data_IF_684731886892
#
_entry.id   IF_684731886892
#
_cell.length_a   1.000
_cell.length_b   1.000
_cell.length_c   1.000
_cell.angle_alpha   90.00
_cell.angle_beta   90.00
_cell.angle_gamma   90.00
#
_symmetry.space_group_name_H-M   'P 1'
#
loop_
_entity.id
_entity.type
_entity.pdbx_description
1 polymer ?
#
# COMPACT_ATOMS: atom_id res chain seq x y z
N UNK A 1 -29.73 -3.84 -11.50
CA UNK A 1 -29.61 -4.87 -12.65
C UNK A 1 -30.48 -4.03 -14.05
N UNK A 2 -31.50 -3.80 -13.49
CA UNK A 2 -32.32 -3.04 -14.45
C UNK A 2 -32.22 -1.60 -14.80
N UNK A 3 -31.20 -0.80 -13.50
CA UNK A 3 -30.36 0.66 -14.21
C UNK A 3 -28.74 0.43 -15.42
N UNK A 4 -28.27 -0.68 -15.12
CA UNK A 4 -27.22 -0.86 -16.21
C UNK A 4 -27.83 -1.09 -17.69
N UNK A 5 -29.34 -1.69 -17.31
CA UNK A 5 -29.55 -2.22 -19.09
C UNK A 5 -30.43 -0.65 -19.71
N UNK A 6 -31.03 -0.14 -19.03
CA UNK A 6 -31.71 1.16 -19.31
C UNK A 6 -30.62 1.76 -19.95
N UNK A 7 -29.08 2.31 -18.99
CA UNK A 7 -28.57 3.22 -20.04
C UNK A 7 -27.40 2.45 -21.08
N UNK A 8 -27.65 1.13 -21.16
CA UNK A 8 -26.52 0.69 -22.17
C UNK A 8 -28.20 0.69 -23.68
N UNK A 9 -29.30 0.60 -23.51
CA UNK A 9 -30.27 0.97 -24.29
C UNK A 9 -30.36 2.52 -25.05
N UNK A 10 -30.48 3.64 -23.74
CA UNK A 10 -30.08 4.72 -24.14
C UNK A 10 -28.72 5.14 -24.74
N UNK A 11 -27.41 4.78 -24.87
CA UNK A 11 -26.26 4.48 -25.78
C UNK A 11 -26.74 4.21 -26.74
N UNK A 12 -27.74 2.86 -27.51
CA UNK A 12 -27.60 2.37 -28.65
C UNK A 12 -28.05 3.53 -29.58
N UNK A 13 -28.78 4.39 -29.38
CA UNK A 13 -29.59 5.78 -30.28
C UNK A 13 -28.52 6.64 -31.08
N UNK A 14 -27.45 6.86 -30.41
CA UNK A 14 -26.82 8.06 -30.41
C UNK A 14 -24.90 7.69 -30.58
N UNK A 15 -25.22 7.49 -32.04
CA UNK A 15 -23.63 6.98 -32.48
C UNK A 15 -22.02 7.68 -31.91
N UNK A 16 -22.83 9.27 -31.87
CA UNK A 16 -21.73 10.29 -31.59
C UNK A 16 -21.51 10.28 -29.63
N UNK A 17 -22.49 9.77 -29.29
CA UNK A 17 -22.18 9.49 -27.67
C UNK A 17 -21.79 8.43 -27.40
N UNK A 18 -21.75 6.92 -27.97
CA UNK A 18 -21.49 5.69 -27.85
C UNK A 18 -19.49 5.67 -28.28
N UNK A 19 -19.68 6.60 -29.22
CA UNK A 19 -18.17 6.77 -29.59
C UNK A 19 -17.52 7.63 -28.79
N UNK A 20 -17.98 8.87 -28.00
CA UNK A 20 -17.38 9.73 -26.64
C UNK A 20 -17.10 8.83 -26.15
N UNK A 21 -18.23 7.70 -25.42
CA UNK A 21 -17.89 7.24 -24.21
C UNK A 21 -16.43 6.49 -24.68
N UNK A 22 -16.37 5.65 -25.52
CA UNK A 22 -15.73 4.65 -25.76
C UNK A 22 -14.21 4.87 -25.72
N UNK A 23 -13.96 6.04 -26.00
CA UNK A 23 -12.68 7.22 -26.44
C UNK A 23 -12.04 7.81 -25.23
N UNK A 24 -13.19 7.87 -24.35
CA UNK A 24 -13.42 7.93 -22.73
C UNK A 24 -12.48 6.84 -22.02
N UNK A 25 -13.20 5.88 -21.97
CA UNK A 25 -12.74 4.59 -21.58
C UNK A 25 -11.20 3.85 -22.06
N UNK A 26 -11.00 4.49 -23.08
CA UNK A 26 -9.91 3.91 -24.22
C UNK A 26 -8.95 4.82 -23.04
N UNK A 27 -9.00 6.12 -22.89
CA UNK A 27 -7.70 6.62 -22.59
C UNK A 27 -7.58 6.44 -20.90
N UNK A 28 -9.15 6.52 -20.36
CA UNK A 28 -8.66 6.02 -19.39
C UNK A 28 -8.11 4.65 -18.77
N UNK A 29 -8.26 3.83 -19.83
CA UNK A 29 -8.04 2.19 -19.51
C UNK A 29 -6.09 2.53 -20.01
N UNK A 30 -5.82 3.21 -20.90
CA UNK A 30 -4.55 4.02 -21.37
C UNK A 30 -3.79 4.35 -20.38
N UNK A 31 -4.45 5.35 -19.58
CA UNK A 31 -3.83 6.67 -18.16
C UNK A 31 -3.27 5.18 -17.25
N UNK A 32 -4.35 4.54 -16.81
CA UNK A 32 -4.04 3.20 -15.87
C UNK A 32 -3.00 2.21 -15.93
N UNK A 33 -3.01 1.92 -17.47
CA UNK A 33 -1.86 0.71 -17.53
C UNK A 33 -0.89 1.25 -18.28
N UNK A 34 -0.39 2.77 -18.56
CA UNK A 34 0.75 3.52 -18.30
C UNK A 34 1.62 3.46 -17.08
N UNK A 35 0.58 4.04 -15.52
CA UNK A 35 1.37 3.76 -14.71
C UNK A 35 1.68 3.19 -14.01
N UNK A 36 1.55 1.64 -14.04
CA UNK A 36 1.61 0.45 -13.62
C UNK A 36 3.02 -0.30 -14.61
N UNK A 37 2.99 0.17 -15.59
CA UNK A 37 4.39 -0.21 -16.48
C UNK A 37 5.97 -0.08 -15.79
N UNK A 38 6.54 -0.86 -15.81
CA UNK A 38 8.00 -1.11 -15.08
C UNK A 38 9.26 -0.02 -15.89
N UNK A 39 9.97 0.76 -14.96
CA UNK A 39 10.74 1.92 -15.30
C UNK A 39 11.61 0.85 -16.50
N UNK A 40 11.80 1.72 -17.79
CA UNK A 40 12.91 1.04 -18.49
C UNK A 40 14.21 1.05 -18.03
N UNK A 41 14.97 -0.43 -18.09
CA UNK A 41 16.56 -0.11 -17.96
C UNK A 41 16.70 -0.91 -16.70
N UNK A 42 15.54 -1.01 -15.81
CA UNK A 42 15.65 -2.19 -14.40
C UNK A 42 14.73 -3.30 -14.47
N UNK A 43 15.57 -4.49 -14.14
CA UNK A 43 14.78 -5.76 -14.82
C UNK A 43 14.21 -5.75 -13.90
N UNK A 44 12.76 -7.10 -14.14
CA UNK A 44 11.33 -6.81 -13.14
C UNK A 44 11.22 -8.59 -12.61
N UNK A 45 10.77 -8.51 -12.07
CA UNK A 45 10.15 -9.76 -11.27
C UNK A 45 8.53 -9.91 -10.84
N UNK A 46 8.30 -10.89 -10.99
CA UNK A 46 6.91 -11.81 -10.73
C UNK A 46 6.39 -11.47 -11.55
N UNK A 47 6.18 -11.13 -12.82
CA UNK A 47 5.15 -11.61 -13.93
C UNK A 47 5.52 -12.47 -15.30
N UNK A 48 4.52 -12.80 -15.78
CA UNK A 48 4.84 -13.74 -17.13
C UNK A 48 5.10 -12.44 -17.55
N UNK A 49 5.92 -12.88 -18.98
CA UNK A 49 6.48 -11.42 -20.31
C UNK A 49 5.41 -11.19 -20.43
N UNK A 50 4.52 -11.83 -20.72
CA UNK A 50 3.12 -11.82 -21.54
C UNK A 50 2.23 -11.10 -20.77
N UNK A 51 2.26 -10.62 -19.45
CA UNK A 51 1.28 -10.12 -18.63
C UNK A 51 1.13 -8.44 -19.13
N UNK A 52 0.70 -8.06 -20.00
CA UNK A 52 0.55 -6.67 -20.58
C UNK A 52 -0.16 -5.47 -19.63
N UNK A 53 -0.64 -6.09 -19.01
CA UNK A 53 -1.83 -5.39 -17.83
C UNK A 53 -1.41 -5.64 -16.74
N UNK A 54 -0.11 -6.02 -16.49
CA UNK A 54 0.42 -6.61 -15.14
C UNK A 54 -0.34 -6.87 -14.21
N UNK A 55 -1.81 -7.06 -14.32
CA UNK A 55 -2.74 -8.18 -13.12
C UNK A 55 -2.03 -8.90 -12.43
N UNK A 56 -1.38 -9.85 -13.10
CA UNK A 56 -1.02 -11.28 -12.59
C UNK A 56 0.46 -11.32 -11.28
N UNK A 57 1.10 -10.27 -11.72
CA UNK A 57 2.58 -9.09 -11.16
C UNK A 57 1.47 -8.92 -9.79
N UNK A 58 0.43 -7.62 -9.99
CA UNK A 58 -0.27 -7.27 -9.02
C UNK A 58 -0.61 -8.04 -8.04
N UNK A 59 -0.99 -9.13 -8.42
CA UNK A 59 -2.08 -10.24 -7.66
C UNK A 59 -1.15 -10.75 -7.11
N UNK A 60 0.31 -11.57 -7.54
CA UNK A 60 1.47 -11.81 -6.96
C UNK A 60 2.02 -11.17 -5.62
N UNK A 61 1.82 -9.51 -5.82
CA UNK A 61 2.61 -8.71 -5.13
C UNK A 61 1.77 -8.73 -4.10
N UNK A 62 0.52 -8.93 -3.95
CA UNK A 62 -0.60 -8.59 -2.73
C UNK A 62 -0.70 -9.97 -2.23
N UNK A 63 -0.31 -10.97 -2.91
CA UNK A 63 -0.41 -12.77 -2.06
C UNK A 63 0.16 -12.97 -1.55
N UNK A 64 1.69 -12.91 -2.36
CA UNK A 64 3.28 -13.39 -1.86
C UNK A 64 4.16 -12.37 -2.54
N UNK A 65 4.06 -10.96 -1.86
CA UNK A 65 5.21 -9.97 -1.73
C UNK A 65 6.53 -10.72 -1.44
N UNK A 66 6.71 -11.44 0.23
CA UNK A 66 7.98 -11.90 0.67
C UNK A 66 8.71 -12.85 -0.31
N UNK A 67 7.86 -14.06 -0.58
CA UNK A 67 8.82 -14.61 -1.63
C UNK A 67 8.89 -14.38 -3.09
N UNK A 68 8.57 -12.74 -3.43
CA UNK A 68 8.95 -11.85 -4.89
C UNK A 68 9.96 -11.12 -4.58
N UNK A 69 9.81 -10.72 -3.23
CA UNK A 69 10.67 -9.89 -3.21
C UNK A 69 12.08 -10.59 -2.70
N UNK A 70 12.23 -11.89 -2.41
CA UNK A 70 13.66 -13.14 -2.20
C UNK A 70 13.87 -13.34 -3.62
N UNK A 71 13.05 -13.35 -4.53
CA UNK A 71 13.31 -14.18 -5.58
C UNK A 71 13.98 -13.01 -6.61
N UNK A 72 14.07 -11.49 -6.68
CA UNK A 72 14.40 -10.63 -7.10
C UNK A 72 16.01 -10.45 -6.31
N UNK A 73 16.07 -10.96 -4.63
CA UNK A 73 17.24 -10.45 -4.13
C UNK A 73 18.59 -11.98 -4.66
N UNK A 74 17.66 -12.61 -4.81
CA UNK A 74 18.77 -13.70 -5.55
C UNK A 74 18.88 -13.92 -6.71
N UNK A 75 17.83 -12.95 -7.45
CA UNK A 75 18.14 -13.24 -8.66
C UNK A 75 19.12 -12.07 -9.47
N UNK A 76 18.67 -11.30 -8.70
CA UNK A 76 19.33 -10.04 -9.25
C UNK A 76 20.46 -9.28 -7.91
N UNK A 77 21.81 -9.07 -8.47
CA UNK A 77 22.92 -8.25 -7.13
C UNK A 77 22.39 -6.99 -7.29
N UNK A 78 22.00 -6.31 -8.63
CA UNK A 78 21.52 -4.58 -8.86
C UNK A 78 20.22 -4.70 -8.21
N UNK A 79 19.53 -3.13 -8.22
CA UNK A 79 18.44 -2.87 -8.79
C UNK A 79 17.56 -3.54 -9.37
N UNK A 80 16.61 -3.89 -8.86
CA UNK A 80 15.10 -4.85 -9.25
C UNK A 80 13.83 -4.03 -9.34
N UNK A 81 13.02 -4.12 -10.03
CA UNK A 81 11.52 -3.93 -9.88
C UNK A 81 10.55 -4.88 -9.66
N UNK A 82 9.35 -4.83 -8.78
CA UNK A 82 8.07 -5.72 -8.61
C UNK A 82 6.71 -4.72 -8.75
N UNK A 83 6.11 -5.12 -9.10
CA UNK A 83 4.76 -4.61 -9.64
C UNK A 83 3.75 -4.65 -8.51
N UNK A 84 3.31 -3.72 -8.26
CA UNK A 84 2.08 -3.80 -7.33
C UNK A 84 1.44 -2.52 -7.73
N UNK A 85 0.26 -1.95 -6.94
CA UNK A 85 -0.45 -0.23 -7.34
C UNK A 85 -0.10 -0.03 -8.58
N UNK A 86 1.72 0.59 -8.01
CA UNK A 86 2.62 1.64 -8.03
C UNK A 86 3.84 0.56 -8.29
N UNK A 87 4.64 1.00 -9.66
CA UNK A 87 5.80 0.06 -9.66
C UNK A 87 6.83 0.30 -8.62
N UNK A 88 7.83 -0.36 -7.89
CA UNK A 88 8.44 -0.33 -6.70
C UNK A 88 9.56 -1.06 -7.65
N UNK A 89 10.93 -0.04 -6.92
CA UNK A 89 11.73 -0.64 -7.46
C UNK A 89 12.47 -0.33 -5.76
N UNK A 90 13.30 -1.47 -5.80
CA UNK A 90 14.10 -2.28 -4.66
C UNK A 90 15.58 -2.12 -4.83
N UNK A 91 16.29 -1.65 -4.15
CA UNK A 91 17.63 -1.00 -4.40
C UNK A 91 17.99 -1.69 -3.43
N UNK A 92 19.55 -1.99 -3.36
CA UNK A 92 20.42 -3.35 -2.34
C UNK A 92 20.81 -2.14 -1.23
N UNK A 93 21.22 -2.95 -0.22
CA UNK A 93 21.35 -1.91 0.90
C UNK A 93 22.65 -1.16 0.95
N UNK A 94 23.72 -1.07 -0.19
CA UNK A 94 24.55 -0.58 0.16
C UNK A 94 24.48 1.01 -1.19
N UNK A 95 22.96 0.81 -1.83
CA UNK A 95 22.93 2.31 -1.48
C UNK A 95 22.10 3.05 -0.78
N UNK A 96 21.39 2.59 0.15
CA UNK A 96 21.07 3.91 1.56
C UNK A 96 21.62 5.11 1.71
N UNK A 97 23.32 5.01 1.46
CA UNK A 97 23.78 6.62 1.75
C UNK A 97 23.38 7.45 1.09
N UNK A 98 23.06 6.68 -0.62
CA UNK A 98 23.01 7.59 -1.04
C UNK A 98 21.55 8.14 -1.48
N UNK A 99 21.07 7.10 -0.99
CA UNK A 99 19.26 7.20 -1.02
C UNK A 99 19.09 8.73 -0.30
N UNK A 100 19.79 8.21 1.09
CA UNK A 100 19.21 9.04 2.41
C UNK A 100 18.84 10.57 2.23
N UNK A 101 20.21 11.03 1.29
CA UNK A 101 20.38 12.55 1.70
C UNK A 101 20.50 13.17 -0.13
N UNK A 102 19.50 11.92 -0.96
CA UNK A 102 19.37 12.84 -2.27
C UNK A 102 18.15 13.38 -2.72
N UNK A 103 18.21 14.77 -3.09
CA UNK A 103 16.91 15.50 -3.34
C UNK A 103 16.11 15.42 -4.09
N UNK A 104 16.05 14.36 -4.87
CA UNK A 104 15.30 14.01 -5.81
C UNK A 104 14.29 12.78 -5.42
N UNK A 105 15.12 12.51 -4.15
CA UNK A 105 14.16 11.24 -3.33
C UNK A 105 13.73 11.99 -2.06
N UNK A 106 12.59 11.79 -1.96
CA UNK A 106 11.72 12.31 -1.18
C UNK A 106 10.32 11.47 -0.45
N UNK A 107 10.36 11.36 0.51
CA UNK A 107 10.14 10.40 1.43
C UNK A 107 8.40 10.65 1.52
N UNK A 108 8.00 11.76 1.87
CA UNK A 108 6.32 12.46 2.18
C UNK A 108 6.53 12.78 1.16
N UNK A 109 6.65 12.87 -0.08
CA UNK A 109 5.66 13.05 -1.52
C UNK A 109 5.28 11.40 -1.74
N UNK A 110 6.62 10.67 -1.84
CA UNK A 110 6.09 9.09 -1.74
C UNK A 110 4.93 8.59 -0.98
N UNK A 111 4.68 9.21 0.49
CA UNK A 111 4.03 8.93 1.28
C UNK A 111 2.69 9.66 1.27
N UNK A 112 2.93 10.61 0.88
CA UNK A 112 1.30 11.60 0.50
C UNK A 112 0.55 10.31 -0.71
N UNK A 113 0.90 10.01 -2.31
CA UNK A 113 0.57 9.59 -2.94
C UNK A 113 0.30 7.92 -2.33
N UNK A 114 0.78 7.19 -1.13
CA UNK A 114 0.52 5.63 -1.22
C UNK A 114 -0.38 6.19 0.38
N UNK A 115 -0.51 6.92 0.76
CA UNK A 115 -1.14 6.87 1.88
C UNK A 115 -2.63 7.68 2.26
N UNK A 116 -2.87 8.14 0.49
CA UNK A 116 -3.98 8.67 0.06
C UNK A 116 -3.84 10.51 0.42
N UNK A 117 -3.17 11.23 0.66
CA UNK A 117 -3.28 12.89 1.58
C UNK A 117 -3.92 13.60 1.05
N UNK A 118 -4.20 13.68 0.12
CA UNK A 118 -5.39 14.36 -1.14
C UNK A 118 -7.04 14.07 0.06
N UNK A 119 -7.15 13.05 0.17
CA UNK A 119 -8.32 12.33 1.10
C UNK A 119 -8.32 13.22 2.46
N UNK A 120 -9.96 13.71 2.47
CA UNK A 120 -10.26 14.64 3.70
C UNK A 120 -9.83 13.70 5.12
N UNK A 121 -9.23 13.59 6.08
CA UNK A 121 -9.26 13.12 7.38
C UNK A 121 -7.33 12.31 7.08
N UNK A 122 -6.68 12.26 5.85
CA UNK A 122 -5.91 11.85 5.46
C UNK A 122 -4.74 12.71 5.06
N UNK A 123 -5.50 14.17 5.28
CA UNK A 123 -4.54 15.34 5.42
C UNK A 123 -3.10 15.35 6.05
N UNK A 124 -2.97 15.11 7.06
CA UNK A 124 -1.56 14.51 8.08
C UNK A 124 -0.81 14.72 7.20
N UNK A 125 -1.11 13.57 6.21
CA UNK A 125 -0.24 13.11 5.44
C UNK A 125 0.85 13.91 4.71
N UNK A 126 0.80 14.82 4.22
CA UNK A 126 0.59 16.49 3.58
C UNK A 126 1.90 17.04 4.56
N UNK A 127 1.53 16.96 6.11
CA UNK A 127 2.05 17.81 6.99
C UNK A 127 3.52 16.75 7.35
N UNK A 128 3.54 15.82 7.00
CA UNK A 128 4.84 14.98 7.15
C UNK A 128 6.42 15.46 6.86
N UNK A 129 6.32 16.63 5.69
CA UNK A 129 7.14 16.75 4.88
C UNK A 129 7.00 18.17 5.22
N UNK A 130 6.06 19.32 5.71
CA UNK A 130 6.10 20.29 5.19
C UNK A 130 5.97 21.48 6.61
N UNK A 131 6.26 20.61 7.60
CA UNK A 131 5.98 20.95 8.86
C UNK A 131 7.09 20.23 9.92
N UNK A 132 7.78 20.27 10.41
CA UNK A 132 8.94 19.97 11.17
C UNK A 132 8.01 19.63 12.43
N UNK A 133 6.66 20.33 13.13
CA UNK A 133 5.91 20.60 13.86
C UNK A 133 5.42 19.07 14.50
N UNK A 134 5.30 18.14 13.18
CA UNK A 134 4.38 17.12 13.27
C UNK A 134 5.25 16.15 13.54
N UNK A 135 6.69 16.24 13.29
CA UNK A 135 7.83 15.02 13.97
C UNK A 135 8.03 15.51 15.35
N UNK A 136 8.23 16.81 15.47
CA UNK A 136 8.65 17.21 16.81
C UNK A 136 7.75 16.94 18.34
N UNK A 137 6.17 17.33 17.45
CA UNK A 137 5.18 17.15 18.51
C UNK A 137 5.02 15.60 19.06
N UNK A 138 5.27 14.90 17.51
CA UNK A 138 5.23 13.00 17.74
C UNK A 138 6.62 12.61 18.55
N UNK A 139 7.64 13.16 18.66
CA UNK A 139 8.92 12.49 19.13
C UNK A 139 8.74 13.42 20.73
N UNK A 140 8.15 14.63 21.29
CA UNK A 140 7.77 15.49 22.48
C UNK A 140 6.41 14.97 22.95
N UNK A 141 5.20 14.31 22.80
CA UNK A 141 4.12 14.01 23.14
C UNK A 141 4.51 12.38 22.83
N UNK A 142 5.15 11.73 22.25
CA UNK A 142 5.21 10.30 22.59
C UNK A 142 5.91 9.53 24.21
N UNK A 143 6.86 10.58 24.10
CA UNK A 143 7.95 10.29 25.06
C UNK A 143 7.17 10.65 26.84
N UNK A 144 6.21 11.88 26.39
CA UNK A 144 5.64 12.54 27.82
C UNK A 144 4.42 11.42 28.06
N UNK A 145 3.64 11.24 27.14
CA UNK A 145 2.57 10.48 26.85
C UNK A 145 2.84 9.00 27.25
N UNK A 146 3.94 8.85 27.32
CA UNK A 146 4.37 7.51 27.60
C UNK A 146 3.82 6.31 28.54
N UNK A 147 4.31 7.50 29.81
CA UNK A 147 4.50 7.46 31.19
C UNK A 147 2.74 7.13 31.59
N UNK A 148 2.21 7.96 30.86
CA UNK A 148 0.30 8.08 31.30
C UNK A 148 -0.21 7.09 31.01
N UNK A 149 0.13 6.60 29.51
CA UNK A 149 -0.65 5.89 28.24
C UNK A 149 -0.12 4.16 28.83
N UNK A 150 1.22 4.09 29.32
CA UNK A 150 1.18 2.65 29.82
C UNK A 150 0.33 1.35 30.77
N UNK A 151 0.02 2.28 31.97
CA UNK A 151 -0.53 2.06 32.77
C UNK A 151 -2.22 1.78 32.69
N UNK A 152 -2.54 3.29 31.49
CA UNK A 152 -4.40 2.54 30.72
C UNK A 152 -3.93 1.67 29.90
N UNK A 153 -2.99 0.94 28.89
CA UNK A 153 -3.02 0.37 28.24
C UNK A 153 -2.77 -0.94 29.18
N UNK A 154 -2.00 -1.48 30.30
CA UNK A 154 -1.46 -1.99 31.21
C UNK A 154 -3.32 -2.69 31.72
N UNK A 155 -4.16 -1.91 31.79
CA UNK A 155 -5.33 -1.81 32.57
C UNK A 155 -6.53 -2.47 31.71
N UNK A 156 -6.32 -2.05 30.23
CA UNK A 156 -7.31 -2.58 29.47
C UNK A 156 -6.57 -3.78 28.75
N UNK A 157 -5.47 -4.10 28.68
CA UNK A 157 -4.60 -5.78 28.70
C UNK A 157 -5.70 -6.48 29.65
N UNK A 158 -5.30 -5.78 31.00
CA UNK A 158 -5.50 -6.97 32.31
C UNK A 158 -7.21 -7.33 31.66
N UNK A 159 -8.10 -6.16 31.66
CA UNK A 159 -9.70 -6.56 31.33
C UNK A 159 -9.89 -7.54 30.04
N UNK A 160 -9.16 -7.42 29.28
CA UNK A 160 -9.35 -8.05 28.03
C UNK A 160 -8.53 -9.83 28.41
N UNK A 161 -7.36 -9.63 29.33
CA UNK A 161 -7.13 -11.02 29.59
C UNK A 161 -7.93 -11.61 30.13
N UNK A 162 -8.60 -11.27 31.40
CA UNK A 162 -9.56 -11.84 32.36
C UNK A 162 -10.92 -12.10 31.33
N UNK A 163 -11.34 -11.44 30.29
CA UNK A 163 -12.22 -11.56 29.27
C UNK A 163 -11.83 -12.82 28.44
N UNK A 164 -10.26 -13.10 27.83
CA UNK A 164 -10.15 -14.00 27.10
C UNK A 164 -9.24 -15.33 27.78
N UNK A 165 -9.42 -15.13 28.79
CA UNK A 165 -8.98 -16.15 29.95
C UNK A 165 -9.25 -16.31 31.08
N UNK A 166 -10.99 -16.89 31.89
CA UNK A 166 -11.35 -16.14 32.92
C UNK A 166 -10.16 -17.09 33.57
N UNK A 167 -10.78 -16.75 34.87
CA UNK A 167 -9.62 -17.79 35.59
C UNK A 167 -10.25 -18.67 36.33
N UNK A 168 -9.75 -19.94 35.78
CA UNK A 168 -9.81 -21.07 36.29
C UNK A 168 -9.25 -22.26 37.29
N UNK A 169 -9.63 -22.96 38.08
CA UNK A 169 -9.12 -23.57 38.45
C UNK A 169 -8.10 -24.89 37.84
N UNK A 170 -8.54 -25.18 36.85
CA UNK A 170 -8.23 -26.42 35.75
C UNK A 170 -7.40 -25.79 34.50
N UNK A 171 -6.45 -26.61 34.40
CA UNK A 171 -5.42 -25.81 32.77
C UNK A 171 -6.25 -26.15 31.86
N UNK A 172 -6.23 -25.27 31.18
CA UNK A 172 -7.26 -24.97 29.71
C UNK A 172 -6.11 -24.42 29.00
N UNK A 173 -6.25 -26.18 27.59
CA UNK A 173 -5.67 -25.47 26.24
C UNK A 173 -5.62 -24.08 25.55
N UNK A 174 -5.55 -23.27 24.96
CA UNK A 174 -5.58 -22.02 24.17
C UNK A 174 -4.77 -22.12 23.21
N UNK A 175 -5.43 -22.09 22.00
CA UNK A 175 -4.52 -21.69 20.46
C UNK A 175 -4.24 -20.36 20.38
N UNK A 176 -3.10 -19.73 20.19
CA UNK A 176 -2.62 -18.48 20.01
C UNK A 176 -3.17 -18.32 18.71
N UNK A 177 -3.40 -17.53 17.82
CA UNK A 177 -3.55 -16.99 16.54
C UNK A 177 -4.58 -17.43 15.90
N UNK A 178 -5.73 -18.00 16.84
CA UNK A 178 -6.80 -18.80 16.31
C UNK A 178 -7.77 -17.33 15.74
N UNK A 179 -7.94 -16.46 16.31
CA UNK A 179 -8.43 -15.12 15.62
C UNK A 179 -7.97 -14.31 14.78
N UNK A 180 -6.38 -14.23 14.59
CA UNK A 180 -5.56 -13.74 13.24
C UNK A 180 -5.88 -14.40 12.07
N UNK A 181 -6.67 -13.39 11.70
CA UNK A 181 -7.48 -13.95 9.93
C UNK A 181 -6.24 -12.72 9.05
#
# INVERSE_FOLDING_TARGET
MEITIELLSRLRGNTYFTTVVVIIALVVFFYFNYSTQPLRGIPYVGGPKWDILNLKAQYRFLTDCKNLIKEGLEKYDGPFQIIGAVPITILPPRYVPLIKDHPNLDFGKSAEVRLFGEYPGLDWVHKINEDRIFQESLRINMTQYLSEATPLLAQEAREILDDLFPQTNEWTRYVFGKDAV
#
